data_IF_250362027977
#
_entry.id   IF_250362027977
#
_cell.length_a   1.000
_cell.length_b   1.000
_cell.length_c   1.000
_cell.angle_alpha   90.00
_cell.angle_beta   90.00
_cell.angle_gamma   90.00
#
_symmetry.space_group_name_H-M   'P 1'
#
loop_
_entity.id
_entity.type
_entity.pdbx_description
1 polymer ?
#
# COMPACT_ATOMS: atom_id res chain seq x y z
N UNK A 1 -47.99 -2.83 17.39
CA UNK A 1 -47.20 -2.07 16.96
C UNK A 1 -45.70 -3.07 17.01
N UNK A 2 -45.73 -3.85 15.56
CA UNK A 2 -44.31 -5.02 15.70
C UNK A 2 -43.07 -4.37 15.37
N UNK A 3 -42.21 -4.34 16.44
CA UNK A 3 -40.87 -3.70 16.25
C UNK A 3 -40.30 -4.62 15.20
N UNK A 4 -39.80 -4.45 13.75
CA UNK A 4 -38.96 -5.41 13.43
C UNK A 4 -37.73 -4.94 13.49
N UNK A 5 -37.21 -6.21 14.46
CA UNK A 5 -35.46 -6.53 14.40
C UNK A 5 -35.00 -6.27 13.16
N UNK A 6 -34.31 -5.03 12.71
CA UNK A 6 -32.99 -4.82 11.66
C UNK A 6 -32.36 -6.12 11.22
N UNK A 7 -32.48 -6.80 10.42
CA UNK A 7 -31.55 -8.19 9.89
C UNK A 7 -30.12 -7.11 9.73
N UNK A 8 -29.04 -7.56 10.26
CA UNK A 8 -27.59 -7.45 11.04
C UNK A 8 -27.34 -6.86 9.41
N UNK A 9 -26.64 -5.99 9.44
CA UNK A 9 -26.38 -5.46 7.49
C UNK A 9 -25.18 -7.04 7.25
N UNK A 10 -25.08 -7.97 6.35
CA UNK A 10 -24.02 -8.58 6.48
C UNK A 10 -22.93 -7.67 6.47
N UNK A 11 -21.96 -8.32 7.29
CA UNK A 11 -20.26 -7.97 7.58
C UNK A 11 -19.84 -8.84 6.45
N UNK A 12 -19.15 -7.40 6.06
CA UNK A 12 -18.15 -7.38 4.38
C UNK A 12 -17.32 -8.72 4.53
N UNK A 13 -17.24 -9.54 3.76
CA UNK A 13 -16.03 -10.65 3.79
C UNK A 13 -14.75 -9.74 4.14
N UNK A 14 -14.73 -9.00 3.75
CA UNK A 14 -13.16 -8.11 3.75
C UNK A 14 -12.89 -7.46 5.06
N UNK A 15 -14.14 -7.29 5.73
CA UNK A 15 -14.49 -6.55 7.52
C UNK A 15 -13.10 -7.28 8.12
N UNK A 16 -13.18 -8.59 8.63
CA UNK A 16 -12.76 -9.00 9.21
C UNK A 16 -11.27 -9.49 8.68
N UNK A 17 -11.25 -9.58 8.05
CA UNK A 17 -9.71 -9.50 7.16
C UNK A 17 -8.95 -8.50 7.38
N UNK A 18 -9.62 -7.12 7.54
CA UNK A 18 -9.17 -5.64 7.50
C UNK A 18 -8.89 -5.73 8.66
N UNK A 19 -9.45 -6.20 9.89
CA UNK A 19 -9.46 -6.38 10.82
C UNK A 19 -7.90 -7.05 11.44
N UNK A 20 -7.88 -7.75 11.15
CA UNK A 20 -6.15 -8.83 11.27
C UNK A 20 -4.92 -7.77 10.74
N UNK A 21 -5.53 -7.29 9.50
CA UNK A 21 -4.31 -6.72 8.58
C UNK A 21 -3.98 -5.65 9.36
N UNK A 22 -4.72 -4.82 9.76
CA UNK A 22 -4.67 -3.68 10.95
C UNK A 22 -3.84 -4.33 12.04
N UNK A 23 -4.21 -5.08 12.20
CA UNK A 23 -3.30 -5.73 13.75
C UNK A 23 -2.28 -5.94 13.52
N UNK A 24 -2.03 -6.69 12.18
CA UNK A 24 -0.45 -6.54 12.05
C UNK A 24 0.17 -5.70 11.52
N UNK A 25 -0.53 -4.96 10.59
CA UNK A 25 0.00 -3.80 10.46
C UNK A 25 0.89 -3.09 11.47
N UNK A 26 0.11 -2.49 12.73
CA UNK A 26 0.54 -1.93 13.60
C UNK A 26 1.53 -2.72 14.42
N UNK A 27 1.57 -4.39 14.47
CA UNK A 27 2.52 -5.19 15.10
C UNK A 27 3.78 -4.77 14.59
N UNK A 28 3.81 -4.80 13.32
CA UNK A 28 5.22 -4.68 12.53
C UNK A 28 5.69 -3.34 12.59
N UNK A 29 4.63 -2.47 12.58
CA UNK A 29 5.24 -0.81 12.45
C UNK A 29 5.92 -0.49 14.26
N UNK A 30 5.15 -1.03 14.94
CA UNK A 30 5.87 -0.47 16.17
C UNK A 30 7.02 -1.19 16.39
N UNK A 31 7.10 -2.38 15.85
CA UNK A 31 8.62 -3.72 16.23
C UNK A 31 9.59 -2.82 15.68
N UNK A 32 9.24 -2.53 14.34
CA UNK A 32 10.62 -2.49 13.37
C UNK A 32 10.56 -1.10 13.42
N UNK A 33 9.77 0.10 13.40
CA UNK A 33 10.00 1.43 12.80
C UNK A 33 9.93 2.50 14.38
N UNK A 34 11.04 2.72 15.41
CA UNK A 34 11.49 3.06 15.72
C UNK A 34 11.80 4.53 15.99
N UNK A 35 12.39 5.41 15.21
CA UNK A 35 13.33 6.41 14.78
C UNK A 35 12.34 7.59 15.27
N UNK A 36 12.66 8.86 15.72
CA UNK A 36 11.73 9.86 15.83
C UNK A 36 10.49 10.32 15.32
N UNK A 37 9.31 10.66 15.59
CA UNK A 37 8.59 11.00 14.82
C UNK A 37 6.88 9.55 14.55
N UNK A 38 7.98 8.16 14.37
CA UNK A 38 6.98 7.38 13.80
C UNK A 38 5.84 7.31 15.06
N UNK A 39 6.01 7.08 16.16
CA UNK A 39 4.60 7.77 16.78
C UNK A 39 3.42 8.76 16.07
N UNK A 40 4.05 9.61 15.86
CA UNK A 40 2.98 10.68 15.14
C UNK A 40 2.43 10.21 13.88
N UNK A 41 3.56 9.80 12.72
CA UNK A 41 3.09 9.09 11.58
C UNK A 41 1.95 8.07 11.90
N UNK A 42 2.22 7.10 12.54
CA UNK A 42 1.55 5.48 12.99
C UNK A 42 -0.01 6.45 13.66
N UNK A 43 -0.07 7.59 14.59
CA UNK A 43 -1.37 8.01 14.74
C UNK A 43 -2.22 8.55 13.80
N UNK A 44 -0.91 9.47 12.90
CA UNK A 44 -1.58 10.00 11.78
C UNK A 44 -2.46 9.00 10.78
N UNK A 45 -2.07 7.42 10.60
CA UNK A 45 -2.45 6.67 9.94
C UNK A 45 -3.75 5.98 10.31
N UNK A 46 -3.59 5.71 11.73
CA UNK A 46 -4.75 5.21 12.57
C UNK A 46 -5.78 6.30 12.60
N UNK A 47 -5.86 7.65 12.49
CA UNK A 47 -6.79 8.74 12.01
C UNK A 47 -7.27 8.92 11.05
N UNK A 48 -6.36 8.28 10.19
CA UNK A 48 -7.08 8.61 8.40
C UNK A 48 -7.84 7.42 8.13
N UNK A 49 -8.04 7.43 6.37
CA UNK A 49 -8.94 6.15 5.45
C UNK A 49 -7.63 5.18 5.87
N UNK A 50 -6.11 5.09 6.10
CA UNK A 50 -5.42 4.06 5.20
C UNK A 50 -5.85 2.74 5.57
N UNK A 51 -6.36 2.33 6.63
CA UNK A 51 -7.13 0.87 7.20
C UNK A 51 -8.01 0.76 6.68
N UNK A 52 -8.87 1.32 5.93
CA UNK A 52 -10.17 1.61 5.13
C UNK A 52 -9.96 1.61 3.55
N UNK A 53 -9.04 2.54 3.11
CA UNK A 53 -8.93 2.34 1.68
C UNK A 53 -8.65 1.05 0.73
N UNK A 54 -9.43 1.44 -0.53
CA UNK A 54 -8.17 0.39 -1.02
C UNK A 54 -7.04 0.57 -1.73
N UNK A 55 -6.02 -0.61 -2.47
CA UNK A 55 -4.81 -0.40 -3.12
C UNK A 55 -5.08 0.39 -4.57
N UNK A 56 -6.33 0.32 -5.45
CA UNK A 56 -6.21 1.04 -6.30
C UNK A 56 -8.04 0.71 -6.78
N UNK A 57 -8.42 1.64 -8.03
CA UNK A 57 -9.97 1.61 -8.14
C UNK A 57 -10.46 0.62 -9.11
N UNK A 58 -9.74 -0.50 -9.53
CA UNK A 58 -9.83 -1.47 -10.64
C UNK A 58 -8.99 -2.34 -10.72
N UNK A 59 -8.00 -2.53 -10.14
CA UNK A 59 -6.92 -3.55 -10.13
C UNK A 59 -6.77 -4.05 -8.71
N UNK A 60 -5.78 -4.57 -7.96
CA UNK A 60 -5.38 -4.92 -7.07
C UNK A 60 -5.80 -4.65 -5.96
N UNK A 61 -6.65 -4.94 -4.87
CA UNK A 61 -7.16 -4.23 -3.52
C UNK A 61 -7.78 -3.29 -3.79
N UNK A 62 -8.93 -3.92 -4.74
CA UNK A 62 -9.71 -2.93 -5.04
C UNK A 62 -11.17 -3.34 -3.73
N UNK A 63 -11.00 -3.06 -2.62
CA UNK A 63 -12.00 -3.26 -1.78
C UNK A 63 -11.43 -2.82 -0.23
N UNK A 64 -12.21 -2.70 1.10
CA UNK A 64 -12.02 -1.81 1.90
C UNK A 64 -10.58 -2.75 2.45
N UNK A 65 -9.67 -1.62 3.52
CA UNK A 65 -8.90 -2.58 3.66
C UNK A 65 -7.93 -2.45 2.80
N UNK A 66 -7.80 -2.53 1.63
CA UNK A 66 -6.77 -3.56 0.09
C UNK A 66 -5.40 -2.63 0.43
N UNK A 67 -5.57 -1.15 0.97
CA UNK A 67 -4.13 -0.69 0.94
C UNK A 67 -3.09 -0.91 1.93
N UNK A 68 -4.13 -1.64 3.06
CA UNK A 68 -3.31 -2.27 4.28
C UNK A 68 -2.97 -3.52 3.76
N UNK A 69 -3.52 -4.17 3.28
CA UNK A 69 -3.21 -5.57 2.83
C UNK A 69 -2.22 -5.86 1.64
N UNK A 70 -2.18 -4.54 1.23
CA UNK A 70 -0.88 -4.10 -0.12
C UNK A 70 0.24 -4.13 0.47
N UNK A 71 0.11 -3.08 1.71
CA UNK A 71 1.37 -2.67 2.07
C UNK A 71 2.30 -3.85 2.95
N UNK A 72 1.21 -5.25 3.29
CA UNK A 72 1.61 -6.02 4.52
C UNK A 72 2.49 -7.12 2.81
N UNK A 73 1.82 -7.15 2.28
CA UNK A 73 2.18 -8.32 0.77
C UNK A 73 3.41 -7.52 0.77
N UNK A 74 3.36 -6.44 0.36
CA UNK A 74 5.15 -5.87 -0.36
C UNK A 74 5.90 -5.86 0.64
N UNK A 75 5.45 -5.93 2.09
CA UNK A 75 6.40 -6.21 3.18
C UNK A 75 6.92 -7.63 2.90
N UNK A 76 6.33 -8.85 2.81
CA UNK A 76 6.61 -10.07 3.17
C UNK A 76 7.50 -10.23 1.66
N UNK A 77 6.88 -10.31 0.32
CA UNK A 77 7.29 -10.11 -0.71
C UNK A 77 9.52 -9.43 -0.36
N UNK A 78 9.20 -7.98 0.27
CA UNK A 78 10.26 -7.65 0.03
C UNK A 78 11.37 -8.04 1.03
N UNK A 79 11.12 -8.69 2.08
CA UNK A 79 11.75 -9.01 3.09
C UNK A 79 12.13 -11.14 2.66
N UNK A 80 11.27 -11.22 1.91
CA UNK A 80 11.99 -12.36 0.98
C UNK A 80 12.81 -12.34 0.06
N UNK A 81 13.03 -11.42 -1.00
CA UNK A 81 13.79 -10.71 -1.76
C UNK A 81 14.92 -10.48 -1.22
N UNK A 82 15.03 -9.94 -0.09
CA UNK A 82 16.07 -9.52 0.35
C UNK A 82 16.68 -10.33 1.27
N UNK A 83 16.26 -11.60 1.99
CA UNK A 83 16.62 -12.75 2.57
C UNK A 83 17.29 -13.48 1.34
N UNK A 84 17.48 -13.83 0.18
CA UNK A 84 17.70 -14.88 -1.03
C UNK A 84 18.80 -14.74 -0.89
N UNK A 85 19.58 -16.08 -0.72
CA UNK A 85 21.06 -16.10 -0.42
C UNK A 85 22.02 -15.21 -1.74
N UNK A 86 21.16 -15.23 -3.06
CA UNK A 86 22.07 -14.67 -4.22
C UNK A 86 22.22 -13.15 -3.83
N UNK A 87 21.44 -12.83 -3.33
CA UNK A 87 21.28 -11.21 -3.09
C UNK A 87 21.80 -10.72 -2.05
N UNK A 88 22.46 -11.39 -0.91
CA UNK A 88 23.35 -11.43 0.42
C UNK A 88 24.64 -11.53 0.49
N UNK A 89 24.66 -12.87 -0.38
CA UNK A 89 26.01 -13.54 -0.73
C UNK A 89 26.52 -12.97 -1.68
N UNK A 90 25.97 -12.83 -3.22
CA UNK A 90 26.28 -12.21 -4.35
C UNK A 90 26.64 -11.20 -4.70
N UNK A 91 24.94 -10.31 -4.33
CA UNK A 91 25.27 -8.95 -5.04
C UNK A 91 25.23 -8.03 -3.69
N UNK A 92 25.94 -8.60 -2.13
CA UNK A 92 26.61 -8.10 -0.66
C UNK A 92 25.06 -6.98 -0.37
N UNK A 93 24.07 -7.08 -0.98
CA UNK A 93 22.70 -6.62 -0.68
C UNK A 93 22.33 -6.54 1.16
N UNK A 94 21.82 -5.66 1.89
CA UNK A 94 21.79 -6.25 3.27
C UNK A 94 21.10 -4.32 3.69
N UNK A 95 19.85 -4.37 4.20
CA UNK A 95 18.96 -3.09 4.87
C UNK A 95 18.65 -3.45 6.18
N UNK A 96 19.07 -2.72 7.68
CA UNK A 96 18.05 -3.19 8.59
C UNK A 96 16.55 -3.18 8.27
N UNK A 97 15.90 -4.24 9.62
CA UNK A 97 14.48 -4.26 9.52
C UNK A 97 13.99 -3.21 9.63
N UNK A 98 14.18 -2.21 10.23
CA UNK A 98 13.06 -0.80 10.15
C UNK A 98 13.34 -0.17 8.71
N UNK A 99 14.61 -0.34 8.01
CA UNK A 99 14.53 0.33 6.58
C UNK A 99 13.68 -0.49 5.66
N UNK A 100 13.60 -1.64 5.96
CA UNK A 100 12.97 -2.31 5.34
C UNK A 100 11.10 -2.44 4.88
N UNK A 101 10.65 -2.11 6.56
CA UNK A 101 9.50 -1.99 7.46
C UNK A 101 9.30 -0.57 6.93
N UNK A 102 9.91 0.52 6.61
CA UNK A 102 9.75 1.89 6.25
C UNK A 102 9.58 1.60 4.64
N UNK A 103 9.93 1.07 4.13
CA UNK A 103 10.01 0.98 2.75
C UNK A 103 8.75 0.10 1.94
N UNK A 104 8.42 -0.86 3.10
CA UNK A 104 7.19 -1.42 2.40
C UNK A 104 6.13 -1.22 2.71
N UNK A 105 5.93 -0.48 4.26
CA UNK A 105 4.73 -0.51 4.42
C UNK A 105 4.53 1.08 4.51
N UNK A 106 4.85 1.75 4.07
CA UNK A 106 5.21 3.48 3.82
C UNK A 106 4.89 3.86 2.25
N UNK A 107 5.63 2.59 1.59
CA UNK A 107 5.11 3.12 0.10
C UNK A 107 4.59 4.09 -0.91
N UNK A 108 3.09 3.28 -0.49
CA UNK A 108 1.98 4.00 -0.84
C UNK A 108 1.32 5.09 0.11
N UNK A 109 1.74 5.76 0.77
CA UNK A 109 1.29 6.97 1.27
C UNK A 109 0.30 7.68 1.07
N UNK A 110 0.69 7.93 -0.40
CA UNK A 110 0.23 8.85 -1.61
C UNK A 110 -0.92 8.61 -1.68
N UNK A 111 -1.89 7.17 -1.28
CA UNK A 111 -3.08 7.05 -1.50
C UNK A 111 -3.68 7.10 0.15
N UNK A 112 -3.55 8.05 0.95
CA UNK A 112 -4.39 8.09 2.10
C UNK A 112 -5.12 9.34 1.82
N UNK A 113 -5.97 9.38 1.90
CA UNK A 113 -7.42 10.41 1.87
C UNK A 113 -7.50 10.83 0.75
N UNK A 114 -7.30 9.66 -0.55
CA UNK A 114 -6.99 10.03 -1.60
C UNK A 114 -8.33 8.89 -2.76
N UNK A 115 -9.05 8.41 -2.08
CA UNK A 115 -10.03 7.92 -2.19
C UNK A 115 -11.74 8.40 -1.83
N UNK A 116 -12.60 8.49 -3.11
CA UNK A 116 -13.74 8.71 -2.43
C UNK A 116 -14.99 8.04 -2.79
N UNK A 117 -15.81 7.38 -2.53
CA UNK A 117 -16.99 6.47 -3.13
C UNK A 117 -18.33 7.35 -4.04
N UNK A 118 -17.73 6.78 -4.93
CA UNK A 118 -19.18 7.30 -6.20
C UNK A 118 -20.06 6.31 -6.10
N UNK A 119 -21.07 6.51 -6.73
CA UNK A 119 -22.10 5.80 -7.09
C UNK A 119 -22.63 5.68 -8.77
N UNK A 120 -23.03 4.86 -9.23
CA UNK A 120 -23.16 4.55 -10.71
C UNK A 120 -24.36 3.62 -10.87
N UNK A 121 -25.28 3.80 -12.06
CA UNK A 121 -26.08 2.69 -12.25
C UNK A 121 -25.39 1.57 -12.79
N UNK A 122 -26.22 0.55 -12.59
CA UNK A 122 -25.21 -0.72 -13.45
C UNK A 122 -26.63 -1.86 -13.23
N UNK A 123 -26.26 -2.73 -14.38
CA UNK A 123 -27.17 -4.14 -14.33
C UNK A 123 -26.95 -5.14 -13.35
N UNK A 124 -28.22 -5.42 -12.58
CA UNK A 124 -27.55 -7.03 -11.94
C UNK A 124 -27.65 -8.00 -12.86
N UNK A 125 -27.61 -9.19 -12.18
CA UNK A 125 -27.21 -10.96 -13.39
C UNK A 125 -28.93 -10.74 -13.99
N UNK A 126 -29.72 -9.96 -12.75
CA UNK A 126 -31.67 -10.36 -13.41
C UNK A 126 -31.56 -9.28 -14.32
N UNK A 127 -30.81 -7.98 -14.61
CA UNK A 127 -30.47 -7.43 -15.63
C UNK A 127 -31.46 -5.78 -14.91
N UNK A 128 -31.50 -5.87 -13.72
CA UNK A 128 -32.69 -4.92 -13.38
C UNK A 128 -30.89 -4.05 -12.86
N UNK A 129 -31.81 -2.54 -13.26
CA UNK A 129 -30.74 -1.39 -12.44
C UNK A 129 -30.56 -1.18 -11.52
N UNK A 130 -29.45 -1.18 -10.91
CA UNK A 130 -29.25 -0.78 -9.18
C UNK A 130 -28.23 0.37 -9.38
N UNK A 131 -27.94 1.07 -8.29
CA UNK A 131 -26.87 1.64 -7.80
C UNK A 131 -25.97 1.24 -7.25
N UNK A 132 -24.68 1.31 -7.72
CA UNK A 132 -23.76 0.84 -7.38
C UNK A 132 -22.38 1.47 -7.18
N UNK A 133 -21.35 1.19 -5.69
CA UNK A 133 -20.93 1.82 -5.16
C UNK A 133 -18.98 1.73 -6.37
N UNK A 134 -18.18 2.78 -6.11
CA UNK A 134 -17.32 2.40 -6.89
C UNK A 134 -16.61 3.77 -6.33
N UNK A 135 -14.83 3.04 -6.44
CA UNK A 135 -14.09 4.26 -5.87
C UNK A 135 -13.35 5.64 -7.11
N UNK A 136 -13.81 6.88 -6.92
CA UNK A 136 -12.65 7.31 -7.42
C UNK A 136 -12.26 8.40 -6.82
N UNK A 137 -10.69 9.18 -7.53
CA UNK A 137 -9.87 9.89 -7.09
C UNK A 137 -10.03 10.97 -6.55
N UNK A 138 -9.87 11.22 -5.55
CA UNK A 138 -9.78 12.94 -4.92
C UNK A 138 -8.61 13.58 -4.65
N UNK A 139 -7.72 14.14 -5.45
CA UNK A 139 -6.61 14.44 -5.04
C UNK A 139 -6.34 15.77 -4.65
N UNK A 140 -6.21 15.83 -3.01
CA UNK A 140 -5.89 17.31 -2.32
C UNK A 140 -4.59 17.50 -2.66
N UNK A 141 -3.30 17.00 -2.54
CA UNK A 141 -2.34 16.98 -3.00
C UNK A 141 -1.21 16.88 -3.86
N UNK A 142 -1.39 17.65 -5.32
CA UNK A 142 -1.03 17.18 -6.25
C UNK A 142 0.65 16.97 -6.53
N UNK A 143 0.86 16.04 -5.61
CA UNK A 143 2.02 15.38 -6.20
C UNK A 143 2.41 14.33 -6.93
N UNK A 144 3.80 14.33 -7.52
CA UNK A 144 3.93 12.15 -8.31
C UNK A 144 3.74 11.11 -7.16
N UNK A 145 3.28 10.36 -7.55
CA UNK A 145 2.93 9.20 -6.89
C UNK A 145 3.86 8.93 -5.99
N UNK A 146 4.92 8.39 -6.05
CA UNK A 146 6.04 8.21 -4.90
C UNK A 146 7.00 9.33 -4.69
N UNK A 147 6.78 10.55 -5.24
CA UNK A 147 7.54 12.03 -4.39
C UNK A 147 5.92 12.28 -3.21
N UNK A 148 4.73 11.80 -2.83
CA UNK A 148 3.98 12.05 -2.68
C UNK A 148 3.96 11.49 -0.79
N UNK A 149 4.75 9.99 -1.09
CA UNK A 149 4.64 8.98 -0.19
C UNK A 149 5.87 9.79 0.69
N UNK A 150 6.58 10.23 -0.24
CA UNK A 150 8.09 10.65 0.32
C UNK A 150 7.76 11.28 1.49
N UNK A 151 6.98 12.81 0.50
CA UNK A 151 6.70 13.90 1.25
C UNK A 151 5.90 14.01 2.27
N UNK A 152 4.85 12.61 2.66
CA UNK A 152 4.10 12.59 3.61
C UNK A 152 4.82 12.07 4.66
N UNK A 153 5.55 11.01 4.46
CA UNK A 153 6.23 10.71 5.16
C UNK A 153 7.30 11.26 6.06
N UNK A 154 7.73 12.12 5.22
CA UNK A 154 9.45 13.28 5.96
C UNK A 154 8.82 14.09 6.60
N UNK A 155 7.39 14.30 6.53
CA UNK A 155 6.50 15.08 7.27
C UNK A 155 6.63 14.90 8.92
N UNK A 156 6.48 13.71 9.21
CA UNK A 156 6.82 13.06 10.73
C UNK A 156 8.18 12.61 10.91
N UNK A 157 9.04 11.23 10.20
CA UNK A 157 10.40 11.13 10.38
C UNK A 157 11.14 11.54 9.13
N UNK A 158 12.29 11.06 9.82
CA UNK A 158 13.30 11.68 8.39
C UNK A 158 13.62 9.89 7.97
N UNK A 159 13.73 9.97 6.60
CA UNK A 159 13.99 9.02 5.40
C UNK A 159 15.38 8.77 5.69
N UNK A 160 16.28 8.22 5.25
CA UNK A 160 17.18 7.78 4.55
C UNK A 160 17.17 7.76 3.30
N UNK A 161 18.69 8.14 2.30
CA UNK A 161 18.34 8.37 0.92
C UNK A 161 18.20 7.07 0.21
N UNK A 162 18.30 6.03 0.73
CA UNK A 162 18.20 4.57 0.06
C UNK A 162 16.35 4.88 0.15
N UNK A 163 15.48 4.71 1.39
CA UNK A 163 13.89 4.34 1.80
C UNK A 163 13.72 6.10 1.06
N UNK A 164 13.71 6.77 0.76
CA UNK A 164 13.19 7.74 0.14
C UNK A 164 13.46 7.22 -1.30
N UNK A 165 14.46 7.15 -1.97
CA UNK A 165 14.36 6.93 -3.67
C UNK A 165 14.01 5.29 -3.82
N UNK A 166 13.64 4.28 -2.69
CA UNK A 166 12.91 3.24 -2.69
C UNK A 166 11.39 3.32 -2.69
N UNK A 167 10.84 4.30 -1.69
CA UNK A 167 9.12 4.67 -1.86
C UNK A 167 9.30 5.64 -3.14
N UNK A 168 10.11 6.69 -3.42
CA UNK A 168 9.54 7.10 -4.82
C UNK A 168 9.72 6.62 -6.02
N UNK A 169 10.77 5.71 -6.30
CA UNK A 169 10.82 4.43 -7.73
C UNK A 169 10.18 3.33 -6.95
N UNK A 170 9.48 3.35 -6.46
CA UNK A 170 8.83 1.78 -6.45
C UNK A 170 7.84 1.10 -7.50
N UNK A 171 7.29 2.37 -8.19
CA UNK A 171 6.40 1.89 -9.35
C UNK A 171 7.38 1.34 -10.64
N UNK A 172 8.80 1.65 -10.83
CA UNK A 172 9.57 0.78 -11.77
C UNK A 172 9.44 2.06 -12.62
N UNK A 173 9.17 1.40 -14.02
CA UNK A 173 9.20 2.40 -15.15
C UNK A 173 7.67 2.60 -15.96
N UNK A 174 6.43 1.51 -14.51
CA UNK A 174 5.01 2.04 -15.00
C UNK A 174 4.88 3.10 -14.69
N UNK A 175 5.12 3.89 -13.45
CA UNK A 175 5.53 5.26 -13.30
C UNK A 175 5.12 6.22 -14.69
N UNK A 176 5.30 7.43 -14.04
CA UNK A 176 5.14 8.98 -15.06
C UNK A 176 6.58 9.14 -14.53
N UNK A 177 7.30 8.25 -14.36
CA UNK A 177 8.95 9.10 -14.13
C UNK A 177 9.93 9.23 -15.37
N UNK A 178 10.75 10.35 -15.31
CA UNK A 178 11.58 9.93 -16.65
C UNK A 178 11.98 8.59 -16.88
N UNK A 179 12.20 7.91 -17.95
CA UNK A 179 12.63 6.79 -17.41
C UNK A 179 14.34 6.36 -17.33
N UNK A 180 15.00 7.70 -18.02
CA UNK A 180 17.03 7.56 -17.34
C UNK A 180 16.55 7.81 -16.01
N UNK A 181 16.18 8.45 -15.21
CA UNK A 181 15.88 8.49 -13.70
C UNK A 181 15.51 7.87 -12.84
N UNK A 182 14.60 6.48 -13.41
CA UNK A 182 14.26 5.35 -12.80
C UNK A 182 15.45 4.53 -12.83
N UNK A 183 15.90 4.07 -14.17
CA UNK A 183 17.29 3.47 -14.61
C UNK A 183 18.11 4.01 -13.61
N UNK A 184 18.22 4.89 -13.33
CA UNK A 184 19.91 5.69 -12.29
C UNK A 184 19.30 5.26 -10.73
N UNK A 185 18.34 5.41 -10.20
CA UNK A 185 17.85 5.08 -8.84
C UNK A 185 17.90 3.81 -8.73
N UNK A 186 17.16 2.55 -9.43
CA UNK A 186 17.49 0.88 -9.32
C UNK A 186 18.65 0.87 -9.34
N UNK A 187 19.70 1.33 -10.01
CA UNK A 187 21.05 0.46 -10.37
C UNK A 187 21.81 1.90 -8.49
N UNK A 188 21.79 2.51 -8.67
CA UNK A 188 22.43 3.17 -7.14
C UNK A 188 21.71 2.99 -5.95
N UNK A 189 20.42 2.95 -5.49
CA UNK A 189 19.67 2.16 -4.61
C UNK A 189 18.83 0.92 -4.50
N UNK A 190 19.64 -0.14 -4.20
CA UNK A 190 19.37 -1.68 -4.79
C UNK A 190 17.81 -1.73 -3.96
N UNK A 191 17.70 -1.23 -2.56
CA UNK A 191 16.21 -1.21 -2.14
C UNK A 191 15.49 -0.69 -3.03
N UNK A 192 15.43 0.44 -3.73
CA UNK A 192 14.19 0.69 -4.78
C UNK A 192 13.92 -0.22 -5.53
N UNK A 193 15.51 -0.91 -6.59
CA UNK A 193 14.87 -2.39 -7.07
C UNK A 193 14.38 -3.40 -6.44
N UNK A 194 14.65 -3.78 -5.11
CA UNK A 194 13.97 -4.51 -4.33
C UNK A 194 12.63 -4.44 -4.18
N UNK A 195 12.04 -3.32 -3.41
CA UNK A 195 10.89 -2.55 -3.52
C UNK A 195 10.15 -2.69 -4.52
N UNK A 196 10.45 -2.02 -5.76
CA UNK A 196 9.63 -2.02 -6.92
C UNK A 196 9.33 -3.68 -7.51
N UNK A 197 10.43 -4.81 -6.91
CA UNK A 197 10.00 -5.56 -7.80
C UNK A 197 9.09 -6.85 -6.91
N UNK A 198 9.04 -6.24 -4.99
CA UNK A 198 8.11 -6.90 -4.02
C UNK A 198 6.74 -6.12 -4.55
N UNK A 199 6.70 -5.18 -5.14
CA UNK A 199 5.64 -4.14 -5.26
C UNK A 199 5.05 -4.91 -6.40
N UNK A 200 5.48 -5.15 -7.84
CA UNK A 200 5.31 -6.25 -8.71
C UNK A 200 4.68 -7.31 -8.14
N UNK A 201 5.04 -7.91 -7.24
CA UNK A 201 5.35 -9.38 -6.99
C UNK A 201 3.46 -9.21 -6.17
N UNK A 202 3.56 -8.65 -5.40
CA UNK A 202 2.18 -8.27 -4.37
C UNK A 202 1.16 -8.37 -5.35
N UNK A 203 1.14 -7.28 -6.20
CA UNK A 203 -0.24 -6.73 -7.31
C UNK A 203 -0.02 -7.79 -8.23
N UNK A 204 0.69 -8.57 -8.70
CA UNK A 204 0.34 -9.49 -9.57
C UNK A 204 0.02 -11.01 -9.29
N UNK A 205 0.75 -11.43 -8.18
CA UNK A 205 0.84 -12.79 -7.49
C UNK A 205 -0.26 -13.18 -6.36
N UNK A 206 0.22 -12.35 -5.71
CA UNK A 206 -0.43 -12.30 -4.43
C UNK A 206 -1.81 -11.64 -4.24
N UNK A 207 -2.02 -10.40 -5.12
CA UNK A 207 -3.54 -9.70 -5.09
C UNK A 207 -4.26 -9.96 -6.55
N UNK A 208 -3.75 -10.67 -7.33
CA UNK A 208 -4.17 -10.87 -8.63
C UNK A 208 -5.80 -11.73 -8.57
N UNK A 209 -6.49 -11.82 -9.27
CA UNK A 209 -7.33 -12.66 -9.93
C UNK A 209 -6.79 -14.11 -10.11
N UNK A 210 -7.10 -15.17 -9.04
CA UNK A 210 -6.84 -16.31 -9.54
C UNK A 210 -7.05 -16.31 -11.16
N UNK A 211 -5.75 -17.15 -11.49
CA UNK A 211 -6.05 -17.02 -12.75
C UNK A 211 -7.00 -18.67 -13.08
N UNK A 212 -7.61 -17.99 -14.39
CA UNK A 212 -8.45 -19.03 -14.31
C UNK A 212 -7.83 -20.16 -15.44
#
# INVERSE_FOLDING_TARGET
MSYQMNDPTPVSPYAIQALEDRARFVELYKKYITREGADKLLAFLENSDFFAAPASTRYHGNHEGGLCRHSLNVYDALVDILNRPRVKEVYGISYSDESIAIAALLHDLCKVNFYKISYRNAKNEQGKWESVPYYTLEDNLPYGHGEKSVYIASGYMRLTRDEAFAIRYHMGFSGNEEPGNVGKALEMFPLAWALCVADMEAAYFMEGSPQK
#
